data_IF_139333252684
#
_entry.id   IF_139333252684
#
_cell.length_a   1.000
_cell.length_b   1.000
_cell.length_c   1.000
_cell.angle_alpha   90.00
_cell.angle_beta   90.00
_cell.angle_gamma   90.00
#
_symmetry.space_group_name_H-M   'P 1'
#
loop_
_entity.id
_entity.type
_entity.pdbx_description
1 polymer ?
#
# COMPACT_ATOMS: atom_id res chain seq x y z
N UNK A 1 -33.45 22.63 9.49
CA UNK A 1 -31.41 22.97 8.70
C UNK A 1 -31.47 21.32 8.18
N UNK A 2 -31.01 22.03 6.43
CA UNK A 2 -30.75 21.00 5.67
C UNK A 2 -29.55 20.66 5.73
N UNK A 3 -29.32 19.69 5.76
CA UNK A 3 -28.18 18.81 5.92
C UNK A 3 -28.30 18.08 4.35
N UNK A 4 -28.15 18.60 3.63
CA UNK A 4 -28.05 17.91 2.31
C UNK A 4 -26.27 17.51 2.06
N UNK A 5 -25.97 16.46 2.45
CA UNK A 5 -24.91 15.09 2.32
C UNK A 5 -24.54 15.08 0.79
N UNK A 6 -23.66 15.88 -0.04
CA UNK A 6 -22.67 15.96 -1.07
C UNK A 6 -23.56 14.45 -1.83
N UNK A 7 -24.20 14.22 -2.99
CA UNK A 7 -24.48 13.37 -3.35
C UNK A 7 -22.98 12.74 -3.86
N UNK A 8 -22.28 10.86 -3.74
CA UNK A 8 -21.54 10.58 -4.22
C UNK A 8 -21.53 10.83 -5.75
N UNK A 9 -20.66 10.90 -6.58
CA UNK A 9 -20.44 11.23 -7.99
C UNK A 9 -21.39 9.67 -8.37
N UNK A 10 -21.97 10.24 -10.41
CA UNK A 10 -22.88 9.10 -10.48
C UNK A 10 -21.99 7.75 -11.19
N UNK A 11 -21.56 7.38 -9.73
CA UNK A 11 -21.25 5.77 -10.51
C UNK A 11 -22.52 4.82 -11.16
N UNK A 12 -22.47 4.55 -11.97
CA UNK A 12 -23.71 4.13 -13.26
C UNK A 12 -23.76 2.76 -12.44
N UNK A 13 -25.37 3.12 -12.35
CA UNK A 13 -25.98 1.63 -11.97
C UNK A 13 -25.35 0.24 -12.30
N UNK A 14 -25.12 -0.64 -11.84
CA UNK A 14 -24.36 -1.64 -12.31
C UNK A 14 -26.14 -2.54 -12.52
N UNK A 15 -25.96 -3.07 -13.50
CA UNK A 15 -26.89 -4.20 -13.97
C UNK A 15 -27.51 -5.18 -12.93
N UNK A 16 -26.75 -5.29 -12.02
CA UNK A 16 -26.20 -6.35 -11.21
C UNK A 16 -25.88 -6.10 -9.83
N UNK A 17 -25.87 -4.62 -9.53
CA UNK A 17 -26.03 -3.83 -8.11
C UNK A 17 -26.68 -3.96 -7.12
N UNK A 18 -26.11 -3.93 -6.12
CA UNK A 18 -27.08 -4.32 -4.50
C UNK A 18 -27.40 -2.29 -4.94
N UNK A 19 -28.85 -1.92 -5.00
CA UNK A 19 -29.09 -0.60 -4.67
C UNK A 19 -28.64 0.65 -3.66
N UNK A 20 -27.90 1.28 -3.37
CA UNK A 20 -28.39 2.42 -2.33
C UNK A 20 -29.29 2.21 -1.55
N UNK A 21 -29.17 2.23 -0.16
CA UNK A 21 -30.62 2.62 1.07
C UNK A 21 -31.08 0.54 1.05
N UNK A 22 -30.56 -0.07 0.21
CA UNK A 22 -31.13 -1.55 0.60
C UNK A 22 -30.50 -2.04 1.57
N UNK A 23 -31.08 -3.23 2.27
CA UNK A 23 -30.31 -3.15 3.55
C UNK A 23 -29.69 -5.19 3.51
N UNK A 24 -28.88 -4.99 4.12
CA UNK A 24 -27.64 -5.99 3.85
C UNK A 24 -27.05 -6.50 5.21
N UNK A 25 -28.32 -7.66 5.72
CA UNK A 25 -27.83 -7.57 7.67
C UNK A 25 -28.49 -6.95 8.31
N UNK A 26 -27.69 -5.97 9.11
CA UNK A 26 -27.72 -4.77 10.24
C UNK A 26 -27.46 -3.63 9.56
N UNK A 27 -27.06 -3.69 7.88
CA UNK A 27 -26.41 -2.37 7.40
C UNK A 27 -26.94 -1.85 6.63
N UNK A 28 -27.30 -0.76 6.52
CA UNK A 28 -27.47 0.29 5.23
C UNK A 28 -26.78 0.47 4.23
N UNK A 29 -26.75 0.12 2.92
CA UNK A 29 -25.49 0.66 1.87
C UNK A 29 -25.67 1.71 1.58
N UNK A 30 -24.94 2.68 1.41
CA UNK A 30 -24.64 4.17 1.36
C UNK A 30 -23.99 4.52 -0.14
N UNK A 31 -23.19 3.51 -0.60
CA UNK A 31 -22.44 3.87 -1.45
C UNK A 31 -21.75 2.29 -2.09
N UNK A 32 -21.02 2.43 -3.43
CA UNK A 32 -20.31 1.45 -3.81
C UNK A 32 -18.59 1.69 -3.97
N UNK A 33 -17.70 1.41 -3.09
CA UNK A 33 -16.42 1.26 -3.55
C UNK A 33 -15.77 0.84 -4.48
N UNK A 34 -16.41 -0.33 -5.15
CA UNK A 34 -15.23 -0.71 -5.91
C UNK A 34 -16.11 -2.64 -6.32
N UNK A 35 -15.58 -3.27 -7.30
CA UNK A 35 -15.92 -4.43 -7.79
C UNK A 35 -14.38 -5.67 -8.12
N UNK A 36 -14.72 -6.36 -7.41
CA UNK A 36 -13.80 -7.69 -7.47
C UNK A 36 -14.27 -8.64 -8.61
N UNK A 37 -13.35 -9.76 -9.00
CA UNK A 37 -13.49 -10.91 -10.06
C UNK A 37 -14.79 -11.57 -9.71
N UNK A 38 -15.26 -11.34 -8.25
CA UNK A 38 -16.20 -12.50 -7.83
C UNK A 38 -17.41 -11.44 -6.85
N UNK A 39 -17.35 -10.65 -6.86
CA UNK A 39 -18.23 -9.14 -5.90
C UNK A 39 -18.24 -7.84 -5.85
N UNK A 40 -19.30 -6.79 -5.72
CA UNK A 40 -19.00 -5.92 -5.23
C UNK A 40 -18.37 -5.38 -3.52
N UNK A 41 -17.86 -4.25 -3.49
CA UNK A 41 -17.57 -4.38 -2.31
C UNK A 41 -18.54 -2.62 -1.78
N UNK A 42 -18.86 -2.67 -1.03
CA UNK A 42 -19.70 -1.19 -1.22
C UNK A 42 -19.68 -0.29 0.48
N UNK A 43 -20.35 0.59 0.89
CA UNK A 43 -19.85 1.04 1.77
C UNK A 43 -21.62 1.08 2.50
N UNK A 44 -21.24 0.56 3.55
CA UNK A 44 -22.89 0.59 4.56
C UNK A 44 -22.21 1.18 6.05
N UNK A 45 -23.40 1.65 6.19
CA UNK A 45 -24.20 2.01 7.79
C UNK A 45 -24.45 0.96 9.04
N UNK A 46 -24.28 0.64 9.90
CA UNK A 46 -25.03 -0.13 10.70
C UNK A 46 -26.30 0.16 11.59
N UNK A 47 -27.67 -0.04 11.34
CA UNK A 47 -28.37 0.82 11.32
C UNK A 47 -28.84 1.09 12.98
N UNK A 48 -28.32 0.51 13.33
CA UNK A 48 -28.59 0.94 15.33
C UNK A 48 -27.41 1.14 15.89
N UNK A 49 -26.11 1.13 15.64
CA UNK A 49 -24.92 1.97 15.87
C UNK A 49 -24.55 2.64 15.63
N UNK A 50 -24.60 3.32 14.39
CA UNK A 50 -23.99 4.26 12.92
C UNK A 50 -22.52 3.92 12.62
N UNK A 51 -22.09 2.76 13.25
CA UNK A 51 -20.64 2.61 12.51
C UNK A 51 -21.02 2.48 11.32
N UNK A 52 -19.39 2.89 10.00
CA UNK A 52 -19.66 2.37 8.88
C UNK A 52 -18.92 1.04 8.74
N UNK A 53 -19.02 0.11 8.07
CA UNK A 53 -18.19 -0.59 6.86
C UNK A 53 -18.25 -0.76 5.91
N UNK A 54 -17.03 -1.54 4.98
CA UNK A 54 -17.31 -2.09 3.88
C UNK A 54 -17.78 -3.28 3.97
N UNK A 55 -18.77 -3.51 2.99
CA UNK A 55 -19.58 -4.97 2.58
C UNK A 55 -19.28 -5.54 1.22
N UNK A 56 -18.68 -6.44 1.23
CA UNK A 56 -18.60 -7.44 0.12
C UNK A 56 -19.33 -8.33 -0.19
N UNK A 57 -20.00 -8.13 -1.51
CA UNK A 57 -21.63 -8.99 -1.86
C UNK A 57 -20.88 -9.79 -3.13
N UNK A 58 -20.86 -11.19 -2.91
CA UNK A 58 -20.85 -11.71 -4.11
C UNK A 58 -21.45 -11.61 -5.03
N UNK A 59 -21.22 -11.67 -6.58
CA UNK A 59 -22.15 -11.17 -7.82
C UNK A 59 -23.80 -12.81 -8.28
N UNK A 60 -24.10 -12.90 -8.63
CA UNK A 60 -25.21 -13.84 -8.60
C UNK A 60 -24.73 -14.74 -9.39
N UNK A 61 -24.29 -14.54 -10.65
CA UNK A 61 -23.43 -15.80 -11.18
C UNK A 61 -22.46 -16.65 -10.49
N UNK A 62 -21.82 -16.16 -9.64
CA UNK A 62 -20.45 -16.74 -8.71
C UNK A 62 -21.47 -17.10 -7.22
N UNK A 63 -22.76 -16.73 -6.87
CA UNK A 63 -23.53 -17.51 -5.79
C UNK A 63 -24.16 -18.58 -6.83
N UNK A 64 -24.31 -18.67 -7.58
CA UNK A 64 -25.13 -20.16 -7.86
C UNK A 64 -24.16 -21.12 -8.15
N UNK A 65 -22.96 -20.62 -8.38
CA UNK A 65 -21.97 -22.40 -7.47
C UNK A 65 -21.61 -22.27 -6.18
N UNK A 66 -22.06 -23.13 -5.54
CA UNK A 66 -21.94 -24.00 -4.34
C UNK A 66 -21.04 -24.08 -3.76
N UNK A 67 -19.81 -24.62 -4.60
CA UNK A 67 -18.29 -24.06 -4.49
C UNK A 67 -17.87 -22.79 -4.16
N UNK A 68 -17.89 -21.63 -4.91
CA UNK A 68 -17.27 -20.25 -5.30
C UNK A 68 -18.18 -19.75 -3.57
N UNK A 69 -19.45 -19.96 -3.73
CA UNK A 69 -20.13 -20.00 -2.05
C UNK A 69 -19.32 -20.50 -0.71
N UNK A 70 -18.97 -21.20 -0.85
CA UNK A 70 -18.38 -22.11 0.32
C UNK A 70 -17.07 -21.51 0.69
N UNK A 71 -16.04 -21.74 -0.94
CA UNK A 71 -14.82 -20.82 -0.70
C UNK A 71 -14.96 -19.47 -0.06
N UNK A 72 -16.41 -18.38 -0.79
CA UNK A 72 -16.30 -17.24 -0.05
C UNK A 72 -16.16 -17.27 1.69
N UNK A 73 -17.28 -18.16 2.14
CA UNK A 73 -17.46 -18.54 3.71
C UNK A 73 -16.22 -18.60 4.40
N UNK A 74 -15.60 -19.68 4.13
CA UNK A 74 -14.53 -20.38 4.26
C UNK A 74 -12.86 -19.41 4.29
N UNK A 75 -12.89 -18.27 3.34
CA UNK A 75 -12.06 -17.49 3.03
C UNK A 75 -12.35 -16.68 4.63
N UNK A 76 -13.31 -15.79 4.24
CA UNK A 76 -13.79 -14.59 5.55
C UNK A 76 -13.74 -15.72 7.07
N UNK A 77 -13.93 -16.83 7.03
CA UNK A 77 -13.59 -17.05 8.47
C UNK A 77 -12.22 -17.84 9.02
N UNK A 78 -11.36 -18.35 7.91
CA UNK A 78 -9.97 -18.05 7.50
C UNK A 78 -9.39 -17.08 8.47
N UNK A 79 -9.37 -15.90 7.51
CA UNK A 79 -9.26 -14.63 7.91
C UNK A 79 -9.56 -13.88 9.38
N UNK A 80 -10.70 -14.33 9.17
CA UNK A 80 -11.29 -13.58 11.10
C UNK A 80 -10.50 -14.44 12.19
N UNK A 81 -9.72 -15.31 11.80
CA UNK A 81 -8.90 -16.36 13.10
C UNK A 81 -7.56 -15.79 12.84
N UNK A 82 -7.23 -14.73 12.29
CA UNK A 82 -5.91 -14.26 12.15
C UNK A 82 -6.22 -12.76 12.46
N UNK A 83 -5.41 -12.57 13.71
CA UNK A 83 -5.92 -11.87 14.65
C UNK A 83 -4.24 -10.83 14.50
N UNK A 84 -4.07 -9.65 13.27
CA UNK A 84 -2.98 -9.19 12.70
C UNK A 84 -3.28 -7.79 12.26
N UNK A 85 -2.77 -6.30 12.47
CA UNK A 85 -3.14 -5.34 12.54
C UNK A 85 -3.07 -4.58 10.90
N UNK A 86 -1.93 -5.66 10.29
CA UNK A 86 -1.64 -5.65 9.00
C UNK A 86 -2.45 -6.54 7.84
N UNK A 87 -3.71 -6.89 8.46
CA UNK A 87 -5.00 -7.68 7.87
C UNK A 87 -6.22 -7.19 7.85
N UNK A 88 -7.19 -6.93 7.17
CA UNK A 88 -8.43 -6.72 7.14
C UNK A 88 -9.17 -7.26 8.36
N UNK A 89 -10.06 -6.24 9.57
CA UNK A 89 -10.77 -7.36 10.39
C UNK A 89 -12.17 -7.65 9.63
N UNK A 90 -12.75 -8.77 9.70
CA UNK A 90 -13.71 -9.27 9.10
C UNK A 90 -15.06 -9.45 10.61
N UNK A 91 -15.83 -8.43 10.07
CA UNK A 91 -16.87 -8.57 11.71
C UNK A 91 -18.08 -9.47 11.35
N UNK A 92 -18.73 -9.69 10.47
CA UNK A 92 -19.57 -10.60 10.09
C UNK A 92 -19.71 -10.84 8.63
N UNK A 93 -20.27 -12.56 8.72
CA UNK A 93 -20.43 -12.93 7.24
C UNK A 93 -22.04 -13.42 7.61
N UNK A 94 -22.85 -13.35 6.49
CA UNK A 94 -24.15 -14.05 6.63
C UNK A 94 -24.50 -13.96 5.20
N UNK A 95 -25.79 -14.43 5.03
CA UNK A 95 -26.62 -14.74 3.60
C UNK A 95 -27.60 -13.84 3.39
N UNK A 96 -27.16 -12.89 2.06
CA UNK A 96 -28.68 -12.08 1.72
C UNK A 96 -30.03 -12.99 1.45
N UNK A 97 -31.22 -12.83 1.35
CA UNK A 97 -32.30 -13.02 1.21
C UNK A 97 -32.53 -13.77 0.06
N UNK A 98 -31.58 -13.14 -1.18
CA UNK A 98 -31.42 -13.71 -2.64
C UNK A 98 -30.37 -14.67 -2.53
N UNK A 99 -30.15 -15.27 -1.39
CA UNK A 99 -29.25 -16.13 -1.19
C UNK A 99 -27.86 -15.81 -1.62
N UNK A 100 -27.16 -14.76 -1.92
CA UNK A 100 -25.95 -13.79 -2.25
C UNK A 100 -25.10 -14.49 -0.67
N UNK A 101 -24.04 -14.48 -0.45
CA UNK A 101 -23.41 -14.66 0.64
C UNK A 101 -22.65 -13.12 0.62
N UNK A 102 -22.55 -12.52 2.06
CA UNK A 102 -21.63 -11.50 2.11
C UNK A 102 -20.90 -11.28 3.51
N UNK A 103 -19.82 -10.82 3.53
CA UNK A 103 -19.33 -10.55 4.67
C UNK A 103 -19.09 -8.83 5.01
N UNK A 104 -19.04 -8.47 6.14
CA UNK A 104 -18.86 -7.31 6.74
C UNK A 104 -17.11 -7.48 7.08
N UNK A 105 -16.60 -5.83 6.53
CA UNK A 105 -15.08 -6.01 7.28
C UNK A 105 -14.98 -3.92 7.54
N UNK A 106 -14.21 -3.88 8.12
CA UNK A 106 -13.53 -2.42 8.30
C UNK A 106 -13.36 -1.47 7.35
N UNK A 107 -14.54 -0.64 7.24
CA UNK A 107 -13.74 0.40 6.15
C UNK A 107 -12.38 1.13 6.55
N UNK A 108 -11.49 0.77 5.66
CA UNK A 108 -10.07 1.38 5.17
C UNK A 108 -10.37 2.54 4.69
N UNK A 109 -9.52 3.65 5.55
CA UNK A 109 -9.51 5.25 4.53
C UNK A 109 -8.49 4.98 4.14
N UNK A 110 -7.49 5.40 2.85
CA UNK A 110 -6.47 5.19 1.76
C UNK A 110 -6.61 4.82 0.90
N UNK A 111 -5.09 4.61 0.05
CA UNK A 111 -5.32 4.05 -1.39
C UNK A 111 -4.66 2.55 -1.28
N UNK A 112 -4.92 2.16 -2.38
CA UNK A 112 -4.51 0.71 -3.20
C UNK A 112 -2.85 1.00 -3.05
N UNK A 113 -1.84 0.30 -2.72
CA UNK A 113 -0.59 0.05 -3.03
C UNK A 113 -0.92 0.63 -4.93
N UNK A 114 -1.47 -0.70 -5.93
CA UNK A 114 -2.00 -0.07 -7.36
C UNK A 114 -1.81 1.37 -7.68
N UNK A 115 -2.91 1.71 -7.15
CA UNK A 115 -3.04 3.15 -7.19
C UNK A 115 -1.99 4.02 -7.06
N UNK A 116 -1.21 3.61 -5.54
CA UNK A 116 -0.01 4.46 -5.48
C UNK A 116 1.10 4.36 -6.54
N UNK A 117 1.20 2.95 -6.98
CA UNK A 117 2.33 2.68 -8.36
C UNK A 117 1.59 3.58 -9.85
N UNK A 118 0.59 3.42 -9.94
CA UNK A 118 0.09 4.38 -11.15
C UNK A 118 0.55 5.80 -11.22
N UNK A 119 0.39 6.45 -10.25
CA UNK A 119 0.64 7.72 -9.93
C UNK A 119 2.21 7.60 -10.10
N UNK A 120 3.16 6.73 -9.27
CA UNK A 120 4.40 7.43 -9.45
C UNK A 120 5.39 6.40 -8.94
N UNK A 121 5.17 5.26 -9.22
CA UNK A 121 6.49 4.21 -9.97
C UNK A 121 7.33 4.25 -10.91
N UNK A 122 8.58 3.99 -11.10
CA UNK A 122 9.55 3.42 -9.36
C UNK A 122 9.30 4.13 -8.36
N UNK A 123 8.92 3.44 -7.35
CA UNK A 123 9.30 3.86 -5.60
C UNK A 123 10.90 3.69 -5.45
N UNK A 124 11.53 4.60 -4.74
CA UNK A 124 12.92 4.56 -4.07
C UNK A 124 12.86 3.42 -3.36
N UNK A 125 14.16 2.88 -3.30
CA UNK A 125 14.15 1.31 -2.80
C UNK A 125 13.94 1.17 -1.41
N UNK A 126 14.00 2.49 -0.26
CA UNK A 126 13.48 2.26 1.35
C UNK A 126 12.44 2.36 1.10
N UNK A 127 11.44 2.89 0.59
CA UNK A 127 10.31 3.18 0.07
C UNK A 127 9.59 1.72 -0.05
N UNK A 128 9.94 1.14 -1.08
CA UNK A 128 9.53 -0.37 -1.42
C UNK A 128 9.39 -0.96 -0.10
N UNK A 129 10.65 -1.26 0.04
CA UNK A 129 11.08 -2.10 1.69
C UNK A 129 9.91 -1.63 2.60
N UNK A 130 9.82 -0.22 2.71
CA UNK A 130 8.67 0.07 3.93
C UNK A 130 7.52 -0.31 3.84
N UNK A 131 6.84 -0.55 2.56
CA UNK A 131 5.60 -0.80 2.13
C UNK A 131 5.86 -2.91 2.32
N UNK A 132 7.00 -2.92 1.58
CA UNK A 132 6.88 -4.48 1.61
C UNK A 132 6.95 -5.46 3.29
N UNK A 133 8.24 -4.41 3.93
CA UNK A 133 8.09 -5.38 5.14
C UNK A 133 6.63 -5.30 6.05
N UNK A 134 5.86 -4.66 6.15
CA UNK A 134 4.64 -5.31 7.18
C UNK A 134 3.14 -5.64 6.10
N UNK A 135 3.93 -5.99 4.75
CA UNK A 135 3.09 -6.78 3.73
C UNK A 135 3.73 -8.41 4.23
N UNK A 136 5.27 -8.54 4.68
CA UNK A 136 5.66 -9.59 4.64
C UNK A 136 5.24 -10.33 6.16
N UNK A 137 4.75 -9.26 7.06
CA UNK A 137 4.77 -9.23 8.53
C UNK A 137 3.18 -9.77 8.51
N UNK A 138 1.88 -9.15 8.12
CA UNK A 138 0.68 -9.77 7.98
C UNK A 138 0.90 -11.10 7.14
N UNK A 139 1.62 -11.15 6.33
CA UNK A 139 1.43 -13.27 5.56
C UNK A 139 2.32 -13.79 6.56
N UNK A 140 3.38 -13.37 6.92
CA UNK A 140 3.65 -14.65 8.23
C UNK A 140 3.21 -15.08 9.17
N UNK A 141 1.83 -13.57 9.59
CA UNK A 141 1.26 -14.04 11.01
C UNK A 141 -0.16 -14.64 10.06
N UNK A 142 -0.64 -14.58 8.94
CA UNK A 142 -1.27 -15.72 8.34
C UNK A 142 -0.55 -17.29 7.76
N UNK A 143 0.65 -17.16 7.50
CA UNK A 143 1.44 -18.63 7.30
C UNK A 143 1.42 -19.54 8.07
N UNK A 144 1.82 -18.92 9.75
CA UNK A 144 1.63 -19.60 10.77
C UNK A 144 0.21 -19.85 11.61
N UNK A 145 -0.96 -19.14 10.96
CA UNK A 145 -2.28 -19.91 10.98
C UNK A 145 -2.64 -20.88 9.90
N UNK A 146 -1.45 -21.01 9.38
CA UNK A 146 -2.05 -22.49 8.27
C UNK A 146 -2.54 -21.65 7.09
N UNK A 147 -2.78 -20.08 6.73
CA UNK A 147 -3.10 -19.86 5.82
C UNK A 147 -2.58 -18.87 5.08
N UNK A 148 -2.71 -19.58 3.64
CA UNK A 148 -1.67 -19.11 2.78
C UNK A 148 -2.48 -18.09 1.47
N UNK A 149 -2.37 -16.92 1.29
CA UNK A 149 -3.24 -15.67 0.40
C UNK A 149 -3.26 -15.68 -0.70
N UNK A 150 -2.44 -16.57 -1.49
CA UNK A 150 -2.55 -16.52 -2.86
C UNK A 150 -2.96 -16.02 -4.07
N UNK A 151 -3.34 -14.66 -3.59
CA UNK A 151 -3.12 -13.40 -4.17
C UNK A 151 -2.72 -12.42 -3.92
N UNK A 152 -1.59 -12.37 -3.46
CA UNK A 152 -0.30 -11.27 -3.24
C UNK A 152 -0.70 -10.34 -4.11
N UNK A 153 -0.83 -9.11 -4.65
CA UNK A 153 -0.85 -8.24 -5.52
C UNK A 153 -0.80 -6.88 -5.06
N UNK A 154 -0.60 -5.53 -5.62
CA UNK A 154 -0.55 -4.08 -5.45
C UNK A 154 -2.08 -3.61 -5.18
N UNK A 155 -2.99 -4.52 -5.75
CA UNK A 155 -4.47 -4.06 -5.29
C UNK A 155 -5.37 -4.94 -4.50
N UNK A 156 -4.26 -5.70 -3.53
CA UNK A 156 -4.93 -6.25 -2.64
C UNK A 156 -4.16 -5.95 -1.64
N UNK A 157 -3.03 -4.71 -1.42
CA UNK A 157 -2.49 -3.76 -0.33
C UNK A 157 -2.99 -2.62 -0.53
N UNK A 158 -4.09 -2.21 0.56
CA UNK A 158 -4.16 -0.74 1.63
C UNK A 158 -3.16 -0.10 1.90
N UNK A 159 -2.82 1.25 1.42
CA UNK A 159 -1.85 1.96 2.14
C UNK A 159 -3.68 2.87 3.27
N UNK A 160 -3.35 2.62 4.39
CA UNK A 160 -4.10 3.02 5.29
C UNK A 160 -3.15 4.32 5.98
N UNK A 161 -4.49 5.70 5.97
CA UNK A 161 -3.64 7.07 6.83
C UNK A 161 -4.17 7.18 8.13
N UNK A 162 -3.72 6.07 8.92
CA UNK A 162 -3.33 6.36 10.11
C UNK A 162 -2.03 6.43 10.60
N UNK A 163 -2.01 7.72 11.66
CA UNK A 163 -0.90 8.06 12.41
C UNK A 163 0.45 8.64 11.63
N UNK A 164 1.31 8.32 11.74
CA UNK A 164 2.80 9.05 11.27
C UNK A 164 3.58 8.45 10.15
N UNK A 165 3.12 6.90 10.29
CA UNK A 165 4.08 5.79 9.18
C UNK A 165 2.32 5.37 8.68
N UNK A 166 2.42 4.72 7.25
CA UNK A 166 2.04 4.14 6.85
C UNK A 166 1.51 3.22 7.16
N UNK A 167 0.01 2.40 7.81
CA UNK A 167 -0.20 1.23 7.70
C UNK A 167 -0.30 0.84 6.87
N UNK A 168 -0.17 -0.19 6.51
CA UNK A 168 -0.19 -1.37 5.21
C UNK A 168 -0.97 -2.75 5.97
N UNK A 169 -2.61 -2.81 4.79
CA UNK A 169 -3.40 -3.71 5.30
C UNK A 169 -3.65 -4.79 4.14
N UNK A 170 -3.41 -5.76 4.07
CA UNK A 170 -3.64 -6.67 3.17
C UNK A 170 -5.28 -7.19 3.14
N UNK A 171 -5.63 -7.19 1.91
CA UNK A 171 -7.29 -7.12 1.86
C UNK A 171 -7.14 -8.91 1.01
N UNK A 172 -8.48 -9.36 0.92
CA UNK A 172 -9.02 -10.66 0.18
C UNK A 172 -7.61 -12.04 0.11
N UNK A 173 -7.46 -12.68 0.73
CA UNK A 173 -7.21 -13.76 0.86
C UNK A 173 -7.97 -14.66 -0.30
N UNK A 174 -7.00 -14.56 -1.29
CA UNK A 174 -7.53 -15.99 -2.59
C UNK A 174 -7.47 -17.28 -2.39
N UNK A 175 -8.83 -17.74 -1.07
CA UNK A 175 -8.85 -19.42 -0.95
C UNK A 175 -9.69 -19.04 -1.97
N UNK A 176 -10.65 -19.07 -2.67
CA UNK A 176 -11.44 -18.75 -3.65
C UNK A 176 -10.67 -19.89 -4.71
N UNK A 177 -9.03 -19.40 -4.69
CA UNK A 177 -8.55 -20.29 -6.06
C UNK A 177 -8.01 -21.53 -5.41
N UNK A 178 -8.65 -22.42 -4.41
CA UNK A 178 -8.01 -23.62 -3.86
C UNK A 178 -8.28 -24.38 -4.46
N UNK A 179 -9.83 -24.43 -5.15
CA UNK A 179 -10.34 -26.11 -5.28
C UNK A 179 -10.99 -25.77 -7.02
N UNK A 180 -10.37 -25.11 -7.87
CA UNK A 180 -10.21 -25.22 -8.95
C UNK A 180 -9.24 -26.68 -9.40
N UNK A 181 -9.84 -27.56 -10.13
CA UNK A 181 -8.97 -28.92 -10.39
C UNK A 181 -8.89 -28.53 -11.99
N UNK A 182 -7.27 -27.90 -11.75
CA UNK A 182 -6.61 -27.81 -12.58
C UNK A 182 -6.78 -25.94 -13.26
N UNK A 183 -6.00 -25.08 -12.47
CA UNK A 183 -6.17 -23.77 -12.42
C UNK A 183 -5.82 -23.52 -13.90
N UNK A 184 -6.12 -24.10 -15.09
CA UNK A 184 -6.08 -23.95 -16.31
C UNK A 184 -7.34 -24.02 -16.71
N UNK A 185 -8.28 -24.86 -16.20
CA UNK A 185 -9.65 -24.91 -16.25
C UNK A 185 -10.34 -23.87 -16.93
N UNK A 186 -10.43 -23.66 -18.24
CA UNK A 186 -11.83 -23.52 -19.19
C UNK A 186 -13.08 -23.28 -18.03
N UNK A 187 -13.77 -21.73 -17.38
CA UNK A 187 -15.16 -21.88 -17.06
C UNK A 187 -15.73 -22.38 -18.36
N UNK A 188 -17.12 -22.47 -18.43
CA UNK A 188 -17.83 -23.02 -19.74
C UNK A 188 -18.09 -22.54 -20.34
N UNK A 189 -17.92 -21.00 -20.25
CA UNK A 189 -17.48 -19.71 -20.72
C UNK A 189 -16.53 -19.32 -21.27
N UNK A 190 -15.27 -19.91 -21.36
CA UNK A 190 -14.10 -19.58 -21.94
C UNK A 190 -13.52 -18.21 -21.69
N UNK A 191 -13.93 -17.18 -20.41
CA UNK A 191 -13.39 -16.71 -19.59
C UNK A 191 -12.76 -17.28 -18.71
N UNK A 192 -11.51 -16.89 -18.74
CA UNK A 192 -10.13 -17.32 -17.83
C UNK A 192 -10.55 -15.94 -16.35
N UNK A 193 -10.74 -16.18 -15.28
CA UNK A 193 -10.97 -15.37 -14.66
C UNK A 193 -10.06 -15.02 -13.83
N UNK A 194 -9.24 -14.10 -13.92
CA UNK A 194 -8.14 -13.05 -12.97
C UNK A 194 -7.12 -13.47 -13.97
N UNK A 195 -5.68 -11.88 -14.01
CA UNK A 195 -4.89 -11.83 -14.74
C UNK A 195 -3.30 -12.63 -13.74
N UNK A 196 -3.11 -13.56 -14.69
CA UNK A 196 -1.95 -14.15 -14.54
C UNK A 196 -0.83 -13.79 -13.87
N UNK A 197 -0.70 -12.23 -14.24
CA UNK A 197 0.17 -11.15 -13.49
C UNK A 197 1.02 -11.87 -12.07
N UNK A 198 0.66 -12.31 -11.49
CA UNK A 198 1.45 -12.47 -9.97
C UNK A 198 1.26 -13.82 -9.74
N UNK A 199 0.37 -15.13 -10.68
CA UNK A 199 0.49 -16.56 -10.81
C UNK A 199 1.73 -17.14 -10.21
N UNK A 200 2.59 -18.08 -9.12
CA UNK A 200 3.36 -19.07 -9.27
C UNK A 200 3.12 -20.05 -10.10
N UNK A 201 4.24 -20.65 -10.55
CA UNK A 201 4.28 -21.49 -11.64
C UNK A 201 3.21 -22.89 -11.10
N UNK A 202 3.52 -23.20 -9.91
CA UNK A 202 2.60 -24.25 -8.74
C UNK A 202 0.95 -23.71 -9.02
N UNK A 203 1.04 -22.40 -9.43
CA UNK A 203 -0.49 -22.31 -8.82
C UNK A 203 -0.81 -22.47 -10.73
N UNK A 204 -0.04 -22.17 -11.79
CA UNK A 204 -0.22 -22.04 -13.10
C UNK A 204 -0.60 -23.51 -13.55
N UNK A 205 0.25 -24.35 -13.07
CA UNK A 205 0.28 -26.10 -13.04
C UNK A 205 -0.83 -26.63 -12.16
N UNK A 206 -1.68 -25.55 -11.49
CA UNK A 206 -2.51 -26.65 -10.72
C UNK A 206 -1.81 -27.65 -9.83
N UNK A 207 -0.68 -27.34 -9.31
CA UNK A 207 0.22 -28.32 -8.67
C UNK A 207 -0.31 -27.90 -6.50
N UNK A 208 -0.09 -28.77 -5.82
CA UNK A 208 -0.28 -28.76 -4.30
C UNK A 208 0.64 -26.78 -4.43
N UNK A 209 -0.03 -25.86 -3.70
CA UNK A 209 0.35 -24.95 -3.04
C UNK A 209 0.59 -24.92 -1.74
N UNK A 210 1.92 -24.13 -1.26
CA UNK A 210 2.32 -23.78 -0.21
C UNK A 210 2.70 -22.09 -0.03
N UNK A 211 3.12 -21.83 1.26
CA UNK A 211 2.99 -20.44 1.61
C UNK A 211 4.80 -19.66 0.42
N UNK A 212 5.09 -20.76 -0.03
CA UNK A 212 6.21 -20.20 -0.46
C UNK A 212 5.63 -19.50 -2.56
N UNK A 213 4.12 -19.62 -2.87
CA UNK A 213 3.51 -19.50 -3.49
C UNK A 213 3.14 -17.67 -3.45
N UNK A 214 3.11 -17.60 -2.49
CA UNK A 214 3.00 -15.90 -1.57
C UNK A 214 4.57 -15.41 -1.63
N UNK A 215 5.35 -16.10 -1.75
CA UNK A 215 7.10 -15.89 -1.64
C UNK A 215 7.21 -15.11 -3.04
N UNK A 216 7.10 -16.12 -4.14
CA UNK A 216 7.10 -15.89 -5.25
C UNK A 216 6.24 -14.13 -5.99
N UNK A 217 4.67 -13.98 -5.37
CA UNK A 217 3.89 -12.86 -5.20
C UNK A 217 4.66 -11.55 -5.08
N UNK A 218 5.16 -11.43 -3.44
CA UNK A 218 6.36 -10.80 -3.07
C UNK A 218 7.26 -10.07 -3.84
N UNK A 219 7.82 -11.40 -4.41
CA UNK A 219 9.05 -10.94 -5.46
C UNK A 219 8.42 -10.30 -6.91
N UNK A 220 7.16 -10.72 -7.37
CA UNK A 220 6.14 -9.86 -8.79
C UNK A 220 6.26 -8.33 -8.10
N UNK A 221 5.60 -8.14 -6.70
CA UNK A 221 5.08 -6.98 -6.06
C UNK A 221 6.53 -6.20 -5.96
N UNK A 222 7.89 -6.84 -5.45
CA UNK A 222 9.23 -6.01 -4.98
C UNK A 222 9.23 -5.78 -6.69
N UNK A 223 9.47 -6.47 -7.61
CA UNK A 223 10.05 -6.23 -8.47
C UNK A 223 9.11 -4.98 -9.48
N UNK A 224 7.76 -4.83 -8.94
CA UNK A 224 7.27 -4.05 -9.88
C UNK A 224 7.30 -2.25 -9.07
N UNK A 225 7.38 -2.65 -7.71
CA UNK A 225 7.77 -1.20 -6.86
C UNK A 225 8.75 -0.81 -7.23
N UNK A 226 9.83 -1.60 -7.61
CA UNK A 226 11.32 -0.69 -7.97
C UNK A 226 11.47 -0.38 -9.06
N UNK A 227 10.89 -1.45 -9.99
CA UNK A 227 10.82 -0.44 -11.80
C UNK A 227 9.52 -0.17 -12.32
N UNK A 228 8.56 -0.24 -11.66
CA UNK A 228 7.00 0.45 -12.33
C UNK A 228 6.37 -0.67 -13.43
N UNK A 229 7.17 -1.77 -13.70
CA UNK A 229 6.79 -2.70 -14.20
C UNK A 229 6.45 -3.85 -13.78
N UNK A 230 5.76 -5.01 -14.55
CA UNK A 230 6.07 -6.59 -13.98
C UNK A 230 6.93 -7.22 -14.64
N UNK A 231 7.78 -8.16 -13.80
CA UNK A 231 8.63 -8.92 -14.51
C UNK A 231 8.46 -9.62 -15.89
N UNK A 232 7.26 -10.34 -15.75
CA UNK A 232 6.43 -10.69 -16.91
C UNK A 232 5.07 -10.18 -17.65
N UNK A 233 5.44 -9.75 -18.54
CA UNK A 233 4.31 -8.67 -19.20
C UNK A 233 3.74 -8.91 -20.56
N UNK A 234 2.36 -9.53 -21.04
CA UNK A 234 2.40 -9.10 -22.13
C UNK A 234 0.62 -9.37 -23.23
N UNK A 235 0.05 -8.91 -23.85
CA UNK A 235 -1.32 -8.83 -24.08
C UNK A 235 -2.00 -9.97 -23.94
N UNK A 236 -0.92 -10.87 -24.06
CA UNK A 236 -1.51 -12.49 -24.23
C UNK A 236 -1.14 -13.21 -22.81
N UNK A 237 -2.45 -13.68 -22.24
CA UNK A 237 -2.36 -14.21 -20.78
C UNK A 237 -1.60 -15.40 -20.80
N UNK A 238 -1.90 -16.18 -21.94
CA UNK A 238 -0.90 -17.56 -22.32
C UNK A 238 0.15 -16.87 -22.40
N UNK A 239 0.93 -16.44 -23.18
CA UNK A 239 2.36 -15.64 -23.06
C UNK A 239 2.74 -15.15 -21.09
N UNK A 240 1.90 -14.54 -20.38
CA UNK A 240 1.90 -14.47 -19.50
C UNK A 240 2.70 -15.53 -18.45
N UNK A 241 1.40 -16.56 -18.64
CA UNK A 241 1.92 -17.39 -18.01
C UNK A 241 3.12 -18.54 -18.41
N UNK A 242 3.41 -18.74 -19.63
CA UNK A 242 4.35 -18.65 -19.87
C UNK A 242 5.72 -18.48 -19.37
N UNK A 243 5.61 -17.23 -19.32
CA UNK A 243 6.76 -16.86 -18.84
C UNK A 243 6.66 -17.42 -16.90
N UNK A 244 6.12 -17.04 -16.88
CA UNK A 244 6.19 -17.22 -15.17
C UNK A 244 6.53 -18.70 -14.97
N UNK A 245 6.12 -20.03 -16.14
CA UNK A 245 6.42 -21.34 -15.78
C UNK A 245 8.07 -21.25 -16.46
N UNK A 246 8.41 -20.37 -17.75
CA UNK A 246 9.70 -20.35 -17.72
C UNK A 246 10.77 -19.55 -18.24
N UNK A 247 10.41 -18.24 -18.19
CA UNK A 247 11.21 -17.04 -18.11
C UNK A 247 11.90 -16.43 -17.18
N UNK A 248 13.43 -16.49 -17.55
CA UNK A 248 13.96 -15.70 -16.35
C UNK A 248 13.67 -14.28 -15.76
N UNK A 249 13.42 -13.74 -14.72
CA UNK A 249 12.87 -12.23 -14.54
C UNK A 249 14.44 -11.32 -14.65
N UNK A 250 13.61 -10.14 -15.27
CA UNK A 250 14.62 -8.88 -15.45
C UNK A 250 15.13 -8.30 -14.15
N UNK A 251 16.26 -7.64 -14.47
CA UNK A 251 16.83 -7.33 -13.34
C UNK A 251 16.36 -6.27 -12.79
N UNK A 252 15.88 -6.11 -11.65
CA UNK A 252 15.73 -4.73 -11.00
C UNK A 252 16.42 -3.46 -11.93
N UNK A 253 17.82 -3.82 -11.44
CA UNK A 253 19.27 -2.74 -11.68
C UNK A 253 19.31 -2.52 -12.77
N UNK A 254 18.47 -3.21 -13.65
CA UNK A 254 18.73 -2.55 -15.20
C UNK A 254 17.87 -1.82 -15.67
N UNK A 255 16.66 -1.94 -14.94
CA UNK A 255 15.86 -1.12 -15.66
C UNK A 255 15.60 0.13 -14.71
N UNK A 256 15.56 0.16 -14.17
CA UNK A 256 15.91 1.12 -12.31
C UNK A 256 17.22 1.69 -11.69
N UNK A 257 17.58 2.91 -11.60
CA UNK A 257 18.45 2.85 -10.25
C UNK A 257 18.05 2.42 -8.74
N UNK A 258 18.07 1.03 -9.20
CA UNK A 258 18.20 0.10 -8.15
C UNK A 258 18.99 -0.37 -7.30
N UNK A 259 20.22 -0.43 -6.62
CA UNK A 259 21.06 -1.81 -5.96
C UNK A 259 21.02 -2.35 -6.45
N UNK A 260 22.23 -3.30 -6.80
CA UNK A 260 22.32 -4.48 -7.34
C UNK A 260 21.95 -5.45 -6.90
N UNK A 261 21.85 -5.45 -5.32
CA UNK A 261 22.06 -6.62 -4.43
C UNK A 261 20.08 -6.89 -4.51
N UNK A 262 19.44 -6.01 -4.39
CA UNK A 262 17.98 -5.93 -5.12
C UNK A 262 17.88 -7.23 -6.00
N UNK A 263 18.48 -7.44 -7.26
CA UNK A 263 18.11 -8.26 -8.06
C UNK A 263 18.86 -9.86 -7.37
N UNK A 264 19.54 -10.30 -6.80
CA UNK A 264 19.24 -11.21 -6.06
C UNK A 264 18.29 -11.60 -5.34
N UNK A 265 17.77 -10.79 -4.84
CA UNK A 265 16.67 -10.89 -3.40
C UNK A 265 15.33 -11.13 -4.46
N UNK A 266 14.75 -10.47 -5.88
CA UNK A 266 13.58 -10.56 -6.26
C UNK A 266 14.26 -11.93 -7.37
N UNK A 267 15.07 -11.77 -8.18
CA UNK A 267 15.25 -13.45 -8.41
C UNK A 267 15.28 -14.69 -7.65
N UNK A 268 15.30 -14.92 -6.71
CA UNK A 268 15.63 -15.53 -5.22
C UNK A 268 13.78 -16.13 -5.15
N UNK A 269 13.15 -14.87 -5.16
CA UNK A 269 11.52 -15.33 -4.96
C UNK A 269 11.06 -15.55 -6.26
N UNK A 270 11.16 -15.24 -7.08
CA UNK A 270 11.15 -15.70 -8.81
C UNK A 270 11.81 -16.83 -8.94
N UNK A 271 12.26 -17.96 -8.55
CA UNK A 271 12.57 -18.81 -8.80
C UNK A 271 11.78 -20.33 -9.12
N UNK A 272 11.94 -21.06 -10.66
CA UNK A 272 10.46 -21.60 -10.72
C UNK A 272 10.25 -22.98 -10.02
N UNK A 273 11.18 -23.49 -9.49
CA UNK A 273 11.37 -24.60 -8.30
C UNK A 273 11.11 -23.88 -6.98
N UNK A 274 9.92 -23.94 -6.17
CA UNK A 274 9.84 -23.04 -5.14
C UNK A 274 10.70 -24.10 -4.09
N UNK A 275 11.65 -24.95 -4.10
CA UNK A 275 11.87 -25.22 -2.66
C UNK A 275 13.50 -24.54 -3.46
N UNK A 276 13.61 -23.58 -4.02
CA UNK A 276 14.79 -22.79 -4.38
C UNK A 276 14.39 -21.07 -3.77
N UNK A 277 13.25 -21.25 -3.38
CA UNK A 277 12.97 -19.34 -2.72
C UNK A 277 13.32 -19.40 -1.54
N UNK A 278 13.04 -18.22 -1.15
CA UNK A 278 13.20 -17.78 0.43
C UNK A 278 12.23 -18.60 1.14
N UNK A 279 12.23 -19.20 2.30
CA UNK A 279 11.80 -19.93 3.21
C UNK A 279 10.56 -19.87 3.68
N UNK A 280 10.25 -18.09 3.85
CA UNK A 280 9.49 -17.26 4.15
C UNK A 280 9.05 -15.80 3.57
N UNK A 281 8.11 -15.33 3.93
CA UNK A 281 7.61 -13.74 3.60
C UNK A 281 8.57 -13.22 4.48
N UNK A 282 9.03 -13.36 6.08
CA UNK A 282 10.02 -12.83 6.75
C UNK A 282 11.66 -12.87 6.12
N UNK A 283 11.80 -13.98 5.71
CA UNK A 283 13.21 -14.27 5.07
C UNK A 283 12.98 -12.98 3.60
N UNK A 284 12.07 -12.80 3.12
CA UNK A 284 12.09 -11.93 2.12
C UNK A 284 12.45 -10.43 2.50
N UNK A 285 11.76 -9.79 3.72
CA UNK A 285 12.01 -8.49 3.99
C UNK A 285 12.76 -8.47 4.95
N UNK A 286 13.91 -9.19 5.33
CA UNK A 286 15.26 -9.48 5.95
C UNK A 286 16.33 -8.97 4.90
N UNK A 287 16.18 -10.25 3.41
CA UNK A 287 17.22 -9.58 2.72
C UNK A 287 17.02 -8.48 1.63
N UNK A 288 15.36 -8.21 1.51
CA UNK A 288 15.04 -6.50 1.32
C UNK A 288 15.77 -5.61 1.75
N UNK A 289 15.79 -5.94 3.50
CA UNK A 289 16.58 -4.36 4.11
C UNK A 289 17.82 -4.61 4.08
N UNK A 290 18.28 -6.20 4.05
CA UNK A 290 20.02 -5.92 3.69
C UNK A 290 20.31 -5.73 2.49
N UNK A 291 19.56 -5.76 1.38
CA UNK A 291 19.79 -5.07 0.32
C UNK A 291 19.98 -3.75 -0.20
N UNK A 292 19.21 -2.64 1.11
CA UNK A 292 19.51 -1.54 0.82
C UNK A 292 20.96 -0.97 1.72
N UNK A 293 20.93 -2.05 2.99
CA UNK A 293 22.70 -1.59 3.84
C UNK A 293 23.73 -2.18 2.96
N UNK A 294 23.46 -3.07 1.69
CA UNK A 294 24.49 -3.29 0.99
C UNK A 294 24.89 -2.77 -0.32
N UNK A 295 24.02 -1.33 -0.36
CA UNK A 295 24.49 -0.07 -1.85
C UNK A 295 26.43 -0.30 -0.82
N UNK A 296 27.11 -0.13 -2.00
CA UNK A 296 28.77 -0.47 -1.32
C UNK A 296 28.69 1.03 -0.77
N UNK A 297 29.09 0.85 0.50
CA UNK A 297 29.53 1.83 1.07
C UNK A 297 30.45 3.31 0.78
N UNK A 298 31.16 2.60 -0.63
CA UNK A 298 31.90 3.58 -1.35
C UNK A 298 30.67 4.52 -2.35
N UNK A 299 29.47 3.93 -2.00
CA UNK A 299 28.39 4.64 -3.11
C UNK A 299 27.73 5.64 -2.22
N UNK A 300 27.69 5.01 -1.44
CA UNK A 300 26.73 6.44 -0.20
C UNK A 300 27.28 7.34 0.82
N UNK A 301 26.86 8.27 0.32
CA UNK A 301 28.02 9.39 1.14
C UNK A 301 26.62 10.09 2.11
N UNK A 302 27.13 10.36 3.40
CA UNK A 302 26.31 11.32 4.00
C UNK A 302 26.72 12.69 3.88
N UNK A 303 25.59 13.27 3.38
CA UNK A 303 25.54 14.86 3.22
C UNK A 303 24.50 15.78 4.04
N UNK A 304 24.59 16.40 4.75
CA UNK A 304 23.49 17.69 5.62
C UNK A 304 22.57 18.03 5.18
N UNK A 305 21.37 17.48 5.80
CA UNK A 305 19.91 17.69 5.03
C UNK A 305 19.15 18.49 6.06
N UNK A 306 18.15 18.68 5.14
CA UNK A 306 16.63 19.45 6.19
C UNK A 306 15.56 18.71 5.70
N UNK A 307 15.08 17.76 6.74
CA UNK A 307 13.64 17.57 6.13
C UNK A 307 12.12 18.26 6.82
N UNK A 308 11.10 18.09 5.83
CA UNK A 308 9.62 18.72 6.36
C UNK A 308 8.96 17.52 6.15
N UNK A 309 8.42 17.10 6.88
CA UNK A 309 7.35 16.44 7.10
C UNK A 309 6.06 16.98 7.68
N UNK A 310 4.92 16.60 7.01
CA UNK A 310 3.33 16.85 6.70
C UNK A 310 2.70 16.00 7.46
N UNK A 311 2.51 15.47 8.53
CA UNK A 311 1.25 14.63 9.36
C UNK A 311 -0.31 15.35 9.06
N UNK A 312 -1.30 14.89 8.69
CA UNK A 312 -2.53 14.96 8.41
C UNK A 312 -3.20 13.82 8.82
N UNK A 313 -4.57 14.42 9.71
CA UNK A 313 -5.43 13.40 10.68
C UNK A 313 -6.80 13.89 11.06
N UNK A 314 -7.88 13.23 10.37
CA UNK A 314 -9.04 14.09 10.86
C UNK A 314 -9.24 14.46 12.08
N UNK A 315 -9.85 15.58 12.18
CA UNK A 315 -10.28 15.65 14.51
C UNK A 315 -11.59 15.17 14.79
N UNK A 316 -11.55 13.77 14.30
CA UNK A 316 -13.23 13.05 14.48
C UNK A 316 -12.90 11.56 14.21
N UNK A 317 -14.32 11.40 13.90
CA UNK A 317 -14.66 10.69 13.42
C UNK A 317 -13.93 10.77 12.17
N UNK A 318 -13.52 9.47 11.04
CA UNK A 318 -12.81 9.79 9.98
C UNK A 318 -14.47 9.68 8.64
N UNK A 319 -14.84 10.49 8.52
CA UNK A 319 -16.08 10.55 7.45
C UNK A 319 -15.78 10.70 5.66
N UNK A 320 -16.17 10.42 5.13
CA UNK A 320 -15.73 10.34 3.44
C UNK A 320 -15.19 12.02 3.55
N UNK A 321 -15.56 13.07 4.00
CA UNK A 321 -15.42 14.39 3.87
C UNK A 321 -14.19 14.62 4.18
N UNK A 322 -13.93 14.44 5.70
CA UNK A 322 -12.38 14.36 6.21
C UNK A 322 -11.55 13.69 5.47
N UNK A 323 -11.95 12.65 4.69
CA UNK A 323 -10.67 11.65 4.13
C UNK A 323 -10.46 12.25 2.42
N UNK A 324 -11.46 12.55 2.39
CA UNK A 324 -11.48 13.42 0.84
C UNK A 324 -10.20 14.93 1.37
N UNK A 325 -10.92 15.73 2.26
CA UNK A 325 -9.86 16.82 2.52
C UNK A 325 -8.56 16.61 3.13
N UNK A 326 -8.37 14.85 3.76
CA UNK A 326 -6.74 14.67 4.26
C UNK A 326 -6.15 14.92 2.72
N UNK A 327 -6.39 14.15 1.91
CA UNK A 327 -5.74 13.65 0.59
C UNK A 327 -5.62 15.00 -0.16
N UNK A 328 -6.62 15.73 0.00
CA UNK A 328 -6.22 17.17 -0.98
C UNK A 328 -5.35 17.98 0.12
N UNK A 329 -4.93 17.94 1.21
CA UNK A 329 -4.24 18.46 2.17
C UNK A 329 -2.64 17.83 1.38
N UNK A 330 -2.48 16.68 1.75
CA UNK A 330 -1.83 15.53 1.20
C UNK A 330 -0.84 16.21 -0.23
N UNK A 331 -1.93 16.08 -1.18
CA UNK A 331 -1.47 16.18 -2.39
C UNK A 331 -0.78 17.80 -2.61
N UNK A 332 -1.43 18.66 -2.12
CA UNK A 332 -1.18 20.36 -2.25
C UNK A 332 0.04 20.34 -1.22
N UNK A 333 0.20 19.25 0.08
CA UNK A 333 1.74 19.21 0.65
C UNK A 333 3.10 18.94 -0.12
N UNK A 334 2.68 17.99 -1.23
CA UNK A 334 3.35 17.07 -1.87
C UNK A 334 3.73 18.23 -3.03
N UNK A 335 2.85 18.92 -3.87
CA UNK A 335 3.04 19.62 -4.76
C UNK A 335 4.08 20.83 -3.87
N UNK A 336 3.31 21.51 -3.04
CA UNK A 336 4.08 22.46 -2.53
C UNK A 336 5.90 22.00 -2.02
N UNK A 337 6.04 20.84 -1.62
CA UNK A 337 7.31 20.46 -1.35
C UNK A 337 8.23 20.56 -2.71
N UNK A 338 7.45 19.99 -3.71
CA UNK A 338 8.33 19.55 -4.65
C UNK A 338 9.05 21.31 -5.51
N UNK A 339 8.24 22.03 -5.40
CA UNK A 339 8.09 23.42 -5.85
C UNK A 339 9.10 24.11 -5.05
N UNK A 340 9.17 23.69 -3.57
CA UNK A 340 10.67 24.44 -3.12
C UNK A 340 12.05 23.63 -3.02
N UNK A 341 11.44 22.47 -4.19
CA UNK A 341 12.75 22.10 -4.39
C UNK A 341 13.49 20.69 -3.27
N UNK A 342 12.55 19.82 -2.63
CA UNK A 342 12.56 18.92 -2.10
C UNK A 342 12.51 17.58 -2.54
N UNK A 343 13.31 16.72 -2.07
CA UNK A 343 12.89 15.13 -2.62
C UNK A 343 11.73 14.46 -1.81
N UNK A 344 10.83 14.10 -2.66
CA UNK A 344 10.11 13.54 -1.80
C UNK A 344 10.51 12.10 -1.00
N UNK A 345 10.39 11.68 0.02
CA UNK A 345 10.76 10.01 0.54
C UNK A 345 9.61 9.79 1.20
N UNK A 346 8.62 9.71 1.30
CA UNK A 346 7.35 9.57 1.92
C UNK A 346 6.13 10.75 1.56
N UNK A 347 5.70 9.97 1.18
CA UNK A 347 3.91 10.52 0.31
C UNK A 347 2.53 9.32 0.80
N UNK A 348 2.01 9.95 2.00
CA UNK A 348 0.68 9.31 1.47
C UNK A 348 -0.36 10.43 2.26
N UNK A 349 -1.73 9.82 1.47
CA UNK A 349 -2.54 10.90 2.07
C UNK A 349 -2.81 11.49 2.91
N UNK A 350 -1.88 10.93 4.27
CA UNK A 350 -1.63 11.45 5.87
C UNK A 350 -0.47 11.45 5.94
N UNK A 351 0.94 11.63 5.53
CA UNK A 351 2.19 12.01 5.77
C UNK A 351 2.35 12.08 4.96
N UNK A 352 3.80 12.89 4.75
CA UNK A 352 3.97 13.43 3.34
C UNK A 352 5.45 13.87 3.76
N UNK A 353 7.07 13.26 3.44
CA UNK A 353 8.01 13.85 4.08
C UNK A 353 9.18 14.14 2.66
N UNK A 354 8.96 15.28 2.39
CA UNK A 354 10.01 15.93 1.64
C UNK A 354 11.69 15.77 2.49
N UNK A 355 12.54 15.56 2.16
CA UNK A 355 14.37 15.85 2.23
C UNK A 355 14.87 17.02 1.23
N UNK A 356 15.70 17.85 1.20
CA UNK A 356 16.73 18.54 0.80
C UNK A 356 17.66 19.01 1.27
N UNK A 357 19.33 18.20 0.59
CA UNK A 357 20.39 18.52 1.03
C UNK A 357 20.76 19.88 0.98
N UNK A 358 21.62 19.77 2.15
CA UNK A 358 22.04 21.25 2.92
C UNK A 358 23.38 21.43 1.75
N UNK A 359 23.55 23.14 1.72
CA UNK A 359 24.99 22.96 1.19
C UNK A 359 26.06 22.54 2.33
N UNK A 360 27.10 22.57 1.56
CA UNK A 360 28.39 22.25 2.16
C UNK A 360 29.51 23.24 3.69
N UNK A 361 28.90 24.56 2.86
CA UNK A 361 29.41 25.68 3.29
C UNK A 361 29.06 26.02 4.78
N UNK A 362 29.07 25.52 5.95
CA UNK A 362 28.35 25.77 7.41
C UNK A 362 27.54 27.16 7.09
N UNK A 363 27.57 28.28 6.95
CA UNK A 363 27.18 29.33 6.74
C UNK A 363 26.19 29.45 6.23
N UNK A 364 26.15 28.70 4.61
CA UNK A 364 25.17 28.88 3.68
C UNK A 364 24.01 27.54 4.13
N UNK A 365 24.43 26.55 4.72
CA UNK A 365 23.71 25.55 5.50
C UNK A 365 22.86 26.18 6.69
N UNK A 366 23.14 27.02 7.34
CA UNK A 366 22.71 27.38 8.46
C UNK A 366 21.44 28.58 7.90
N UNK A 367 21.92 29.38 6.79
CA UNK A 367 21.15 30.07 6.23
C UNK A 367 19.54 29.54 5.52
N UNK A 368 20.18 28.25 5.24
CA UNK A 368 19.01 27.31 4.36
C UNK A 368 18.46 26.37 5.19
N UNK A 369 18.79 26.27 6.74
CA UNK A 369 17.87 25.95 7.71
C UNK A 369 16.77 27.17 8.23
N UNK A 370 16.99 27.91 8.41
CA UNK A 370 16.47 29.08 8.65
C UNK A 370 15.57 29.37 7.61
N UNK A 371 15.70 29.23 6.77
CA UNK A 371 14.56 29.23 5.03
C UNK A 371 13.84 28.19 4.88
N UNK A 372 14.33 27.10 5.65
CA UNK A 372 13.58 25.85 5.91
C UNK A 372 12.40 26.07 6.71
N UNK A 373 12.85 26.87 7.62
CA UNK A 373 11.88 26.15 8.89
C UNK A 373 10.64 27.75 8.79
N UNK A 374 11.35 28.89 7.98
CA UNK A 374 10.58 29.78 7.75
C UNK A 374 9.59 29.30 7.01
N UNK A 375 9.44 28.88 5.60
CA UNK A 375 9.27 28.50 4.61
C UNK A 375 7.75 27.35 5.24
N UNK A 376 8.21 26.14 5.86
CA UNK A 376 7.31 25.01 6.53
C UNK A 376 6.12 25.73 7.58
N UNK A 377 6.54 27.38 8.42
CA UNK A 377 5.61 27.76 9.16
C UNK A 377 4.71 28.36 8.44
N UNK A 378 5.02 28.90 7.05
CA UNK A 378 4.24 29.32 6.46
C UNK A 378 3.13 28.39 5.50
N UNK A 379 3.73 27.34 5.11
CA UNK A 379 3.62 25.89 4.32
C UNK A 379 2.08 25.53 5.67
N UNK A 380 2.54 25.55 7.24
CA UNK A 380 1.52 24.77 8.03
C UNK A 380 0.43 26.14 7.97
N UNK A 381 0.44 27.55 8.21
CA UNK A 381 -0.60 28.01 8.04
C UNK A 381 -1.71 27.78 6.08
N UNK A 382 -1.28 27.06 5.90
CA UNK A 382 -1.51 27.35 4.15
C UNK A 382 -2.82 26.08 4.15
N UNK A 383 -1.82 24.95 5.14
CA UNK A 383 -2.33 23.60 5.02
C UNK A 383 -3.79 23.58 6.17
N UNK A 384 -3.68 24.70 6.84
CA UNK A 384 -4.77 23.94 8.05
C UNK A 384 -6.39 24.03 7.73
N UNK A 385 -6.73 23.11 7.79
CA UNK A 385 -8.30 23.00 7.94
C UNK A 385 -9.01 22.74 9.19
N UNK A 386 -9.74 23.72 9.25
CA UNK A 386 -10.97 23.49 10.37
C UNK A 386 -11.01 21.74 10.96
N UNK A 387 -12.04 20.88 9.92
CA UNK A 387 -11.80 19.25 9.93
C UNK A 387 -10.34 18.10 10.54
N UNK A 388 -9.39 19.09 10.11
CA UNK A 388 -8.24 18.14 10.12
C UNK A 388 -7.51 18.85 11.11
N UNK A 389 -6.38 18.20 12.02
CA UNK A 389 -5.17 18.05 12.50
C UNK A 389 -3.90 18.04 11.72
N UNK A 390 -3.49 18.90 11.17
CA UNK A 390 -2.54 19.38 10.08
C UNK A 390 -1.01 19.72 11.55
N UNK A 391 0.16 19.07 11.38
CA UNK A 391 1.15 19.16 11.98
C UNK A 391 2.18 19.31 10.95
N UNK A 392 2.95 20.10 10.92
CA UNK A 392 4.32 20.25 9.96
C UNK A 392 5.26 20.64 10.73
N UNK A 393 6.51 19.32 10.74
CA UNK A 393 7.37 19.12 11.20
C UNK A 393 8.70 19.66 10.46
N UNK A 394 9.85 20.11 11.08
CA UNK A 394 11.04 20.77 10.55
C UNK A 394 12.28 19.66 11.34
N UNK A 395 13.30 18.80 10.53
CA UNK A 395 14.05 18.00 11.12
C UNK A 395 15.65 18.91 10.87
N UNK A 396 16.60 18.59 11.26
CA UNK A 396 17.91 18.46 10.37
C UNK A 396 18.52 17.32 10.91
N UNK A 397 19.19 16.89 10.10
CA UNK A 397 20.13 15.52 10.07
C UNK A 397 21.10 14.98 9.17
N UNK A 398 22.00 14.37 9.09
CA UNK A 398 22.39 13.52 7.73
C UNK A 398 21.43 12.56 7.09
N UNK A 399 21.68 13.12 5.79
CA UNK A 399 20.80 11.88 4.63
C UNK A 399 22.15 11.21 4.32
N UNK A 400 21.53 9.69 3.98
CA UNK A 400 22.35 9.12 2.90
C UNK A 400 22.31 9.62 1.28
N UNK A 401 22.96 9.67 0.64
CA UNK A 401 22.98 10.17 -0.61
C UNK A 401 23.87 9.37 -1.51
N UNK A 402 23.62 9.59 -2.76
CA UNK A 402 24.22 8.76 -3.59
C UNK A 402 24.13 9.25 -5.05
N UNK A 403 25.24 9.45 -5.71
CA UNK A 403 25.54 10.20 -7.03
C UNK A 403 24.40 9.64 -8.19
N UNK A 404 23.36 10.28 -8.44
CA UNK A 404 22.66 10.13 -9.65
C UNK A 404 22.72 11.09 -10.73
N UNK A 405 22.58 11.22 -12.01
CA UNK A 405 22.53 11.82 -13.25
C UNK A 405 22.39 13.20 -12.87
N UNK A 406 21.24 13.92 -12.16
CA UNK A 406 21.19 15.04 -12.23
C UNK A 406 21.41 15.92 -10.81
N UNK A 407 22.53 14.76 -10.35
CA UNK A 407 23.21 15.42 -8.51
C UNK A 407 22.97 14.26 -7.72
N UNK A 408 23.41 14.38 -6.60
CA UNK A 408 23.22 13.29 -5.60
C UNK A 408 21.57 13.64 -4.75
N UNK A 409 21.48 11.86 -5.27
CA UNK A 409 19.87 11.58 -4.71
C UNK A 409 20.34 11.25 -3.03
N UNK A 410 18.71 11.41 -2.82
CA UNK A 410 18.80 11.00 -0.85
C UNK A 410 18.47 9.47 -1.12
N UNK A 411 18.76 9.17 -0.75
CA UNK A 411 17.92 7.67 -0.49
C UNK A 411 17.87 6.85 0.57
N UNK A 412 17.90 7.69 1.72
CA UNK A 412 17.95 7.35 3.13
C UNK A 412 18.22 8.09 4.66
N UNK A 413 18.86 7.18 5.62
CA UNK A 413 19.65 7.63 6.53
C UNK A 413 18.58 8.47 7.59
N UNK A 414 19.20 8.81 8.98
CA UNK A 414 18.78 9.21 10.35
C UNK A 414 17.18 10.40 9.84
N UNK A 415 17.33 11.33 8.79
CA UNK A 415 16.65 11.97 8.49
C UNK A 415 15.56 11.72 7.62
N UNK A 416 15.28 10.21 7.64
CA UNK A 416 14.23 9.44 7.04
C UNK A 416 13.51 8.62 8.18
N UNK A 417 14.18 8.52 9.39
CA UNK A 417 13.58 7.33 10.74
C UNK A 417 13.00 8.46 11.15
N UNK A 418 11.27 9.16 11.16
CA UNK A 418 10.83 9.50 11.32
C UNK A 418 10.02 9.26 12.85
N UNK A 419 10.27 8.03 13.23
CA UNK A 419 10.18 7.52 14.68
C UNK A 419 11.05 8.35 15.37
N UNK A 420 12.12 8.24 15.47
CA UNK A 420 13.41 9.36 16.33
C UNK A 420 13.33 10.78 16.30
N UNK A 421 12.48 11.51 15.65
CA UNK A 421 12.46 12.85 15.49
C UNK A 421 10.88 13.53 15.82
N UNK A 422 9.69 12.94 15.16
CA UNK A 422 8.85 13.10 14.86
C UNK A 422 8.81 13.54 16.34
N UNK A 423 7.31 14.81 16.81
CA UNK A 423 6.95 14.29 18.51
C UNK A 423 5.38 13.61 18.32
N UNK A 424 5.31 13.21 19.13
CA UNK A 424 4.18 12.14 19.90
C UNK A 424 3.03 13.27 19.72
N UNK A 425 1.95 12.95 18.46
CA UNK A 425 0.85 14.10 18.83
C UNK A 425 1.14 15.50 18.46
N UNK A 426 0.20 16.51 17.80
CA UNK A 426 -0.17 17.63 17.85
C UNK A 426 -0.88 18.02 16.55
N UNK A 427 -0.77 19.20 16.36
CA UNK A 427 -1.43 19.98 15.34
C UNK A 427 -0.82 21.24 15.81
N UNK A 428 -0.05 21.59 14.19
CA UNK A 428 0.38 23.24 14.01
C UNK A 428 2.05 22.99 13.19
N UNK A 429 2.86 23.77 13.80
CA UNK A 429 4.10 24.00 13.50
C UNK A 429 5.21 23.37 14.25
N UNK A 430 5.85 22.67 13.95
CA UNK A 430 7.25 22.28 15.02
C UNK A 430 8.41 22.45 14.16
N UNK A 431 9.72 23.01 15.15
CA UNK A 431 11.02 22.48 14.26
C UNK A 431 11.82 21.83 15.38
N UNK A 432 12.33 21.20 15.36
CA UNK A 432 13.26 20.28 16.32
C UNK A 432 14.39 21.47 16.52
N UNK A 433 15.11 20.96 17.87
CA UNK A 433 16.54 21.42 18.43
C UNK A 433 17.73 21.45 16.99
N UNK A 434 17.77 20.51 16.42
CA UNK A 434 18.46 20.43 15.62
C UNK A 434 18.35 20.74 13.76
N UNK A 435 16.84 21.41 14.13
CA UNK A 435 16.35 22.47 12.84
C UNK A 435 17.24 23.47 13.01
N UNK A 436 16.98 23.84 14.66
CA UNK A 436 16.88 25.42 15.20
C UNK A 436 18.39 25.77 15.22
N UNK A 437 19.25 25.03 15.54
CA UNK A 437 20.55 24.83 15.89
C UNK A 437 21.53 25.58 15.22
N UNK A 438 22.35 26.87 15.16
CA UNK A 438 23.08 28.35 14.32
C UNK A 438 22.13 29.11 14.34
N UNK A 439 20.66 29.28 14.90
CA UNK A 439 20.08 30.69 14.80
C UNK A 439 20.47 31.10 16.32
N UNK A 440 21.09 32.90 15.64
CA UNK A 440 21.56 33.41 16.75
C UNK A 440 20.14 34.09 17.46
N UNK A 441 20.23 33.86 19.12
CA UNK A 441 19.28 34.13 19.92
C UNK A 441 18.10 34.91 19.79
#
# INVERSE_FOLDING_TARGET
MDDTVPAPPPFGANEEGVPLGAEVGEYLVLGFLGAGAHGGVYLAEHRLAGHRAAVKILHRDAAESSEITARFILEARAVNQIRHPGIVDIYDIDTLPDGRPFCVMELLAGRTLHALLLERAPLLPAEAVGYLTPVCEALQAAHEAGVVHRDVKASNVMLVSEGTAPQVKLLDFGVAKLLEPGAGGLTAVGQRIGTPASMSPEQIRGAPIDLRADVYALGVLLHRMLTGQLPFDSPDPAEVERMHLEAAPPRPSALAPVPPAFDAVVARCLEKDRERRWPSAMAVAEAARAALGDAPASALQTAPAVAVHVGVKPRGSADMESLTAQADVGDAAEAALREAGYALTLGTAGSVLGVRLLPAEPEAASAARTEAVAWACALAAGLTRPALAVMVCVHAADAAVRAGAAGPEVVGGPICELDRWLPEGGAGFVATPAALAGRPG
#
